data_IF_690796268985
#
_entry.id   IF_690796268985
#
_cell.length_a   1.000
_cell.length_b   1.000
_cell.length_c   1.000
_cell.angle_alpha   90.00
_cell.angle_beta   90.00
_cell.angle_gamma   90.00
#
_symmetry.space_group_name_H-M   'P 1'
#
loop_
_entity.id
_entity.type
_entity.pdbx_description
1 polymer ?
#
# COMPACT_ATOMS: atom_id res chain seq x y z
N UNK A 1 5.44 20.22 8.49
CA UNK A 1 4.81 18.55 8.44
C UNK A 1 4.57 17.75 6.54
N UNK A 2 5.93 17.87 6.46
CA UNK A 2 5.64 17.46 4.99
C UNK A 2 4.75 15.55 4.33
N UNK A 3 4.21 16.25 4.32
CA UNK A 3 2.63 15.11 3.72
C UNK A 3 3.72 14.18 2.70
N UNK A 4 3.69 13.21 3.47
CA UNK A 4 4.50 12.17 1.85
C UNK A 4 3.78 12.06 0.90
N UNK A 5 4.02 12.62 -0.12
CA UNK A 5 3.07 12.20 -1.45
C UNK A 5 2.12 10.58 -1.39
N UNK A 6 2.94 9.54 -0.98
CA UNK A 6 2.54 8.51 -1.08
C UNK A 6 1.09 8.35 -0.05
N UNK A 7 0.94 9.13 0.67
CA UNK A 7 0.26 8.53 1.93
C UNK A 7 -1.28 9.42 1.22
N UNK A 8 -1.44 10.62 0.12
CA UNK A 8 -2.42 11.20 -0.51
C UNK A 8 -2.94 10.30 -1.31
N UNK A 9 -2.14 9.73 -2.13
CA UNK A 9 -2.28 8.83 -3.60
C UNK A 9 -3.38 7.37 -2.60
N UNK A 10 -2.33 7.22 -1.65
CA UNK A 10 -3.63 5.98 -1.16
C UNK A 10 -4.98 6.07 -0.78
N UNK A 11 -4.73 7.33 0.19
CA UNK A 11 -6.18 7.87 0.37
C UNK A 11 -7.36 7.82 -0.53
N UNK A 12 -6.78 8.50 -1.90
CA UNK A 12 -7.41 8.60 -3.02
C UNK A 12 -8.05 7.41 -3.51
N UNK A 13 -7.24 5.99 -3.22
CA UNK A 13 -7.44 4.58 -3.12
C UNK A 13 -8.65 3.95 -2.31
N UNK A 14 -8.35 4.33 -1.53
CA UNK A 14 -9.13 3.38 0.13
C UNK A 14 -10.26 4.47 0.09
N UNK A 15 -10.74 5.52 0.10
CA UNK A 15 -11.87 6.44 0.03
C UNK A 15 -12.65 6.47 -0.72
N UNK A 16 -12.58 5.87 -2.32
CA UNK A 16 -13.49 5.37 -3.34
C UNK A 16 -13.97 3.94 -3.14
N UNK A 17 -12.73 3.50 -3.19
CA UNK A 17 -13.23 1.60 -2.55
C UNK A 17 -14.27 1.64 -1.66
N UNK A 18 -13.86 1.97 -0.29
CA UNK A 18 -15.06 1.95 0.55
C UNK A 18 -15.91 2.66 0.20
N UNK A 19 -15.96 3.56 -0.47
CA UNK A 19 -17.67 3.77 -1.06
C UNK A 19 -18.15 3.16 -1.44
N UNK A 20 -17.74 2.52 -3.02
CA UNK A 20 -18.29 1.82 -3.42
C UNK A 20 -18.99 0.35 -2.73
N UNK A 21 -17.76 -0.07 -1.31
CA UNK A 21 -18.29 -1.32 -0.85
C UNK A 21 -19.51 -0.85 -0.13
N UNK A 22 -19.66 0.08 0.56
CA UNK A 22 -21.09 0.48 1.18
C UNK A 22 -22.05 0.66 0.24
N UNK A 23 -21.59 1.06 -1.22
CA UNK A 23 -23.32 1.13 -1.64
C UNK A 23 -23.61 -0.68 -2.04
N UNK A 24 -22.49 -1.58 -2.25
CA UNK A 24 -22.74 -2.93 -2.55
C UNK A 24 -23.32 -3.37 -1.19
N UNK A 25 -22.87 -3.38 0.05
CA UNK A 25 -23.05 -3.57 1.07
C UNK A 25 -24.68 -3.47 1.85
N UNK A 26 -25.02 -1.92 0.96
CA UNK A 26 -26.53 -1.76 0.99
C UNK A 26 -27.34 -2.71 0.33
N UNK A 27 -27.05 -3.59 -1.02
CA UNK A 27 -27.62 -4.27 -1.54
C UNK A 27 -27.44 -5.64 -1.25
N UNK A 28 -26.35 -6.07 0.14
CA UNK A 28 -26.25 -7.21 0.08
C UNK A 28 -27.76 -7.45 0.41
N UNK A 29 -28.76 -7.16 1.46
CA UNK A 29 -30.14 -8.05 1.62
C UNK A 29 -30.89 -8.14 1.05
N UNK A 30 -30.88 -8.01 -0.40
CA UNK A 30 -31.58 -8.43 -1.43
C UNK A 30 -31.05 -9.50 -2.21
N UNK A 31 -29.20 -9.34 -2.51
CA UNK A 31 -28.20 -10.70 -3.31
C UNK A 31 -28.68 -11.58 -2.49
N UNK A 32 -28.79 -11.69 -0.76
CA UNK A 32 -28.72 -12.51 -0.05
C UNK A 32 -29.20 -13.35 -0.23
N UNK A 33 -30.59 -13.66 -0.03
CA UNK A 33 -31.53 -14.66 0.04
C UNK A 33 -31.43 -15.63 -1.59
N UNK A 34 -30.94 -14.98 -2.78
CA UNK A 34 -31.02 -15.50 -3.90
C UNK A 34 -29.68 -15.71 -4.45
N UNK A 35 -28.85 -15.43 -3.57
CA UNK A 35 -27.37 -16.32 -3.77
C UNK A 35 -26.88 -17.59 -2.62
N UNK A 36 -27.16 -17.07 -1.18
CA UNK A 36 -27.05 -18.12 -0.37
C UNK A 36 -27.99 -19.13 0.45
N UNK A 37 -29.45 -18.86 -0.02
CA UNK A 37 -30.61 -18.99 0.98
C UNK A 37 -30.64 -20.66 0.64
N UNK A 38 -30.77 -21.51 1.67
CA UNK A 38 -30.85 -23.18 1.39
C UNK A 38 -32.48 -23.48 1.01
N UNK A 39 -33.30 -22.29 1.33
CA UNK A 39 -35.04 -22.35 1.33
C UNK A 39 -34.79 -21.16 -0.20
N UNK A 40 -35.87 -21.90 -1.67
CA UNK A 40 -36.28 -21.08 -2.69
C UNK A 40 -36.64 -20.29 -2.30
N UNK A 41 -36.08 -18.94 -2.94
CA UNK A 41 -36.37 -17.60 -2.83
C UNK A 41 -37.88 -17.15 -3.70
N UNK A 42 -38.70 -16.74 -2.50
CA UNK A 42 -40.22 -16.46 -2.64
C UNK A 42 -39.98 -15.57 -4.48
N UNK A 43 -40.93 -15.52 -5.05
CA UNK A 43 -40.99 -14.85 -6.12
C UNK A 43 -41.36 -13.48 -5.64
N UNK A 44 -41.51 -12.71 -4.77
CA UNK A 44 -42.29 -11.41 -4.26
C UNK A 44 -40.94 -10.97 -4.13
N UNK A 45 -39.65 -11.83 -3.59
CA UNK A 45 -38.56 -11.19 -3.49
C UNK A 45 -37.70 -11.21 -4.59
N UNK A 46 -37.57 -11.48 -5.53
CA UNK A 46 -37.46 -11.25 -7.13
C UNK A 46 -38.34 -10.03 -7.76
N UNK A 47 -39.16 -9.48 -7.12
CA UNK A 47 -40.13 -8.28 -7.75
C UNK A 47 -39.27 -7.15 -6.65
N UNK A 48 -39.50 -7.46 -5.12
CA UNK A 48 -38.90 -6.34 -4.66
C UNK A 48 -37.29 -6.06 -5.15
N UNK A 49 -36.74 -7.01 -5.37
CA UNK A 49 -35.01 -6.38 -5.88
C UNK A 49 -34.98 -5.61 -7.36
N UNK A 50 -36.14 -5.94 -8.40
CA UNK A 50 -36.09 -5.61 -9.79
C UNK A 50 -36.74 -4.28 -9.25
N UNK A 51 -37.84 -4.23 -8.42
CA UNK A 51 -38.24 -2.71 -8.09
C UNK A 51 -37.11 -2.01 -7.49
N UNK A 52 -36.08 -1.95 -6.81
CA UNK A 52 -35.03 -1.55 -6.35
C UNK A 52 -34.13 -1.01 -7.40
N UNK A 53 -33.61 -1.90 -8.23
CA UNK A 53 -32.88 -1.94 -9.40
C UNK A 53 -33.51 -1.19 -10.64
N UNK A 54 -34.36 -0.64 -10.66
CA UNK A 54 -35.44 0.09 -11.72
C UNK A 54 -35.21 1.59 -10.68
N UNK A 55 -35.30 1.53 -9.66
CA UNK A 55 -35.35 2.51 -8.81
C UNK A 55 -34.15 3.48 -8.93
N UNK A 56 -33.18 2.46 -8.72
CA UNK A 56 -31.34 2.48 -8.99
C UNK A 56 -30.95 2.98 -10.40
N UNK A 57 -31.72 2.19 -11.29
CA UNK A 57 -31.58 3.00 -13.17
C UNK A 57 -32.29 4.34 -13.33
N UNK A 58 -33.72 4.50 -12.73
CA UNK A 58 -34.47 5.45 -12.83
C UNK A 58 -34.00 6.98 -11.98
N UNK A 59 -33.03 6.66 -11.40
CA UNK A 59 -32.08 8.10 -10.49
C UNK A 59 -32.26 9.23 -10.91
N UNK A 60 -32.05 10.32 -10.44
CA UNK A 60 -31.26 11.33 -11.58
C UNK A 60 -30.08 11.28 -12.04
N UNK A 61 -30.12 11.54 -13.51
CA UNK A 61 -28.23 11.77 -14.07
C UNK A 61 -27.08 12.05 -13.24
N UNK A 62 -27.72 13.07 -12.33
CA UNK A 62 -26.58 13.48 -11.34
C UNK A 62 -25.80 12.87 -10.82
N UNK A 63 -26.45 11.48 -10.06
CA UNK A 63 -25.89 10.21 -9.24
C UNK A 63 -24.75 9.41 -10.17
N UNK A 64 -25.29 8.92 -10.99
CA UNK A 64 -24.39 8.23 -11.93
C UNK A 64 -23.59 8.99 -12.54
N UNK A 65 -23.17 9.97 -12.60
CA UNK A 65 -21.97 11.23 -12.81
C UNK A 65 -21.44 11.37 -11.72
N UNK A 66 -21.83 11.51 -10.54
CA UNK A 66 -20.78 11.32 -9.07
C UNK A 66 -20.07 10.26 -9.41
N UNK A 67 -21.01 9.22 -9.33
CA UNK A 67 -20.06 7.62 -9.39
C UNK A 67 -19.02 7.23 -10.13
N UNK A 68 -19.29 7.57 -11.41
CA UNK A 68 -17.91 7.53 -12.69
C UNK A 68 -16.68 8.89 -11.91
N UNK A 69 -17.20 9.64 -11.49
CA UNK A 69 -16.11 10.41 -10.85
C UNK A 69 -15.38 10.21 -9.65
N UNK A 70 -15.89 9.45 -9.02
CA UNK A 70 -15.20 8.79 -7.75
C UNK A 70 -14.62 7.28 -8.46
N UNK A 71 -15.26 6.86 -9.36
CA UNK A 71 -14.05 5.89 -10.23
C UNK A 71 -12.78 6.53 -10.90
N UNK A 72 -13.12 7.50 -11.32
CA UNK A 72 -12.04 8.18 -12.03
C UNK A 72 -10.98 8.45 -10.61
N UNK A 73 -11.48 8.89 -9.88
CA UNK A 73 -10.80 9.23 -8.47
C UNK A 73 -9.47 8.29 -8.01
N UNK A 74 -10.31 7.15 -8.13
CA UNK A 74 -9.53 6.27 -7.69
C UNK A 74 -8.80 5.07 -8.42
N UNK A 75 -8.98 5.34 -9.69
CA UNK A 75 -8.13 5.16 -10.85
C UNK A 75 -7.08 6.09 -10.92
N UNK A 76 -7.06 7.52 -10.80
CA UNK A 76 -5.96 8.35 -10.51
C UNK A 76 -5.33 8.39 -9.35
N UNK A 77 -5.49 7.60 -8.34
CA UNK A 77 -4.98 7.77 -7.37
C UNK A 77 -3.81 6.17 -7.60
N UNK A 78 -4.65 5.10 -8.47
CA UNK A 78 -3.57 3.91 -8.76
C UNK A 78 -2.58 4.63 -9.51
N UNK A 79 -3.24 5.28 -10.57
CA UNK A 79 -1.56 5.30 -11.45
C UNK A 79 -0.68 6.55 -11.16
N UNK A 80 -0.85 7.70 -10.06
CA UNK A 80 -0.17 8.31 -9.75
C UNK A 80 0.69 7.76 -8.67
N UNK A 81 0.80 6.88 -7.98
CA UNK A 81 1.33 5.64 -6.83
C UNK A 81 2.60 5.06 -8.11
N UNK A 82 1.59 4.08 -9.42
CA UNK A 82 2.11 3.63 -10.13
C UNK A 82 3.49 4.18 -10.96
N UNK A 83 3.52 5.75 -10.96
CA UNK A 83 4.50 6.43 -11.63
C UNK A 83 5.64 6.86 -10.58
N UNK A 84 5.38 6.13 -9.28
CA UNK A 84 7.00 5.87 -8.87
C UNK A 84 7.23 4.74 -8.35
N UNK A 85 8.24 4.21 -8.88
CA UNK A 85 9.34 3.00 -9.26
C UNK A 85 9.74 2.44 -8.03
N UNK A 86 9.06 1.50 -7.21
CA UNK A 86 9.83 0.63 -5.98
C UNK A 86 9.46 -0.35 -6.23
N UNK A 87 10.19 -1.37 -6.42
CA UNK A 87 10.50 -2.92 -6.68
C UNK A 87 8.71 -3.11 -6.10
N UNK A 88 8.52 -2.45 -4.64
CA UNK A 88 7.60 -3.16 -3.86
C UNK A 88 6.20 -2.28 -4.29
N UNK A 89 6.77 -1.11 -4.86
CA UNK A 89 4.89 -0.51 -5.05
C UNK A 89 4.67 -1.24 -6.55
N UNK A 90 6.06 -1.34 -7.30
CA UNK A 90 5.42 -2.55 -8.85
C UNK A 90 4.58 -3.15 -8.46
N UNK A 91 5.06 -4.13 -7.36
CA UNK A 91 4.00 -5.52 -7.50
C UNK A 91 2.69 -5.32 -6.68
N UNK A 92 2.56 -4.31 -5.75
CA UNK A 92 1.63 -4.11 -5.01
C UNK A 92 0.26 -3.36 -5.77
N UNK A 93 0.93 -2.40 -6.20
CA UNK A 93 0.14 -1.26 -7.28
C UNK A 93 -0.20 -1.85 -8.48
N UNK A 94 0.58 -2.63 -9.17
CA UNK A 94 0.38 -2.94 -10.52
C UNK A 94 -1.05 -3.87 -10.23
N UNK A 95 -0.70 -4.81 -8.97
CA UNK A 95 -1.66 -5.94 -8.65
C UNK A 95 -3.02 -5.19 -8.52
N UNK A 96 -3.09 -3.82 -7.62
CA UNK A 96 -4.06 -3.37 -7.43
C UNK A 96 -5.00 -2.44 -8.50
N UNK A 97 -3.89 -1.86 -9.79
CA UNK A 97 -4.58 -1.57 -10.97
C UNK A 97 -5.31 -2.41 -11.80
N UNK A 98 -4.39 -3.72 -11.75
CA UNK A 98 -5.09 -5.15 -12.65
C UNK A 98 -6.62 -5.01 -11.88
N UNK A 99 -6.56 -5.40 -10.83
CA UNK A 99 -7.53 -5.61 -10.22
C UNK A 99 -8.57 -4.72 -10.19
N UNK A 100 -7.97 -3.72 -10.25
CA UNK A 100 -9.20 -2.42 -10.20
C UNK A 100 -9.85 -2.52 -11.55
N UNK A 101 -9.27 -2.55 -12.55
CA UNK A 101 -9.46 -2.74 -13.89
C UNK A 101 -10.78 -3.96 -14.49
N UNK A 102 -10.32 -4.64 -13.94
CA UNK A 102 -10.97 -5.98 -13.54
C UNK A 102 -12.50 -5.34 -12.88
N UNK A 103 -12.46 -4.86 -11.44
CA UNK A 103 -13.50 -4.31 -10.90
C UNK A 103 -14.36 -3.42 -12.00
N UNK A 104 -13.39 -2.33 -13.16
CA UNK A 104 -14.08 -1.22 -14.22
C UNK A 104 -14.99 -2.27 -15.16
N UNK A 105 -14.35 -3.15 -15.42
CA UNK A 105 -15.12 -4.29 -16.62
C UNK A 105 -16.00 -4.93 -16.29
N UNK A 106 -16.18 -5.44 -14.71
CA UNK A 106 -17.20 -5.77 -14.28
C UNK A 106 -18.27 -4.77 -14.48
N UNK A 107 -17.94 -4.09 -13.59
CA UNK A 107 -18.89 -2.86 -13.85
C UNK A 107 -19.51 -2.36 -14.89
N UNK A 108 -19.03 -1.75 -15.92
CA UNK A 108 -19.46 -1.92 -17.11
C UNK A 108 -20.38 -2.98 -18.28
N UNK A 109 -19.57 -4.07 -18.19
CA UNK A 109 -20.19 -5.32 -18.55
C UNK A 109 -21.58 -5.66 -17.85
N UNK A 110 -21.57 -6.01 -16.90
CA UNK A 110 -22.42 -6.55 -15.71
C UNK A 110 -23.55 -5.87 -15.24
N UNK A 111 -22.85 -4.48 -14.58
CA UNK A 111 -23.77 -3.87 -13.38
C UNK A 111 -24.60 -2.49 -14.53
N UNK A 112 -23.75 -1.98 -15.48
CA UNK A 112 -24.42 -1.33 -16.71
C UNK A 112 -25.46 -1.65 -17.27
N UNK A 113 -24.86 -3.04 -18.03
CA UNK A 113 -25.91 -3.54 -18.78
C UNK A 113 -27.20 -4.03 -18.27
N UNK A 114 -26.84 -4.68 -16.76
CA UNK A 114 -27.77 -5.63 -16.37
C UNK A 114 -29.40 -4.37 -15.66
N UNK A 115 -28.90 -3.05 -15.43
CA UNK A 115 -29.47 -2.13 -15.06
C UNK A 115 -30.38 -1.39 -15.81
N UNK A 116 -29.82 -1.44 -17.24
CA UNK A 116 -30.54 -1.08 -18.29
C UNK A 116 -31.60 -2.23 -18.65
N UNK A 117 -30.80 -3.56 -19.22
CA UNK A 117 -32.07 -4.62 -19.67
C UNK A 117 -33.42 -5.20 -18.33
N UNK A 118 -33.44 -5.05 -16.98
CA UNK A 118 -33.78 -4.59 -15.88
C UNK A 118 -34.98 -3.50 -16.09
N UNK A 119 -34.46 -2.64 -16.88
CA UNK A 119 -35.29 -1.44 -16.76
C UNK A 119 -36.23 -1.65 -17.95
N UNK A 120 -35.72 -1.91 -19.37
CA UNK A 120 -36.17 -1.90 -20.32
C UNK A 120 -37.06 -3.52 -20.24
N UNK A 121 -37.25 -4.25 -19.10
CA UNK A 121 -38.13 -5.66 -19.06
C UNK A 121 -37.78 -6.62 -20.33
N UNK A 122 -36.43 -6.77 -20.80
CA UNK A 122 -36.14 -7.01 -21.66
C UNK A 122 -34.87 -8.46 -20.50
N UNK A 123 -35.47 -9.47 -20.62
CA UNK A 123 -34.68 -11.09 -20.06
C UNK A 123 -34.85 -12.04 -21.38
N UNK A 124 -33.41 -12.58 -21.24
CA UNK A 124 -33.06 -13.34 -22.31
C UNK A 124 -31.79 -13.45 -23.28
N UNK A 125 -31.49 -13.90 -24.31
CA UNK A 125 -30.06 -13.46 -24.87
C UNK A 125 -29.15 -12.48 -24.62
N UNK A 126 -29.76 -11.19 -24.59
CA UNK A 126 -29.09 -10.22 -24.14
C UNK A 126 -28.16 -10.05 -22.47
N UNK A 127 -28.79 -11.13 -21.75
CA UNK A 127 -27.73 -11.15 -20.58
C UNK A 127 -26.24 -12.37 -20.75
N UNK A 128 -27.09 -13.11 -21.89
CA UNK A 128 -25.70 -14.24 -21.70
C UNK A 128 -24.51 -13.64 -22.84
N UNK A 129 -24.66 -12.89 -23.53
CA UNK A 129 -23.96 -12.05 -24.09
C UNK A 129 -23.18 -11.18 -23.73
N UNK A 130 -23.73 -10.65 -22.21
CA UNK A 130 -22.92 -9.66 -21.38
C UNK A 130 -22.09 -10.88 -20.20
N UNK A 131 -22.18 -11.76 -20.00
CA UNK A 131 -21.69 -12.92 -19.26
C UNK A 131 -20.97 -13.89 -20.29
N UNK A 132 -21.02 -13.84 -21.20
CA UNK A 132 -20.02 -14.30 -22.30
C UNK A 132 -19.28 -13.70 -22.26
N UNK A 133 -18.95 -12.19 -22.30
CA UNK A 133 -18.06 -11.82 -22.81
C UNK A 133 -17.44 -11.31 -21.33
N UNK A 134 -17.70 -11.21 -19.96
CA UNK A 134 -16.88 -10.93 -18.90
C UNK A 134 -15.95 -12.41 -18.27
N UNK A 135 -16.79 -13.42 -18.73
CA UNK A 135 -16.00 -15.07 -18.62
C UNK A 135 -14.41 -15.20 -19.33
N UNK A 136 -14.20 -13.99 -20.15
CA UNK A 136 -13.26 -13.89 -20.63
C UNK A 136 -11.84 -13.72 -19.99
N UNK A 137 -11.90 -12.61 -18.91
CA UNK A 137 -11.03 -11.80 -18.69
C UNK A 137 -10.20 -11.95 -17.49
N UNK A 138 -10.71 -13.03 -16.91
CA UNK A 138 -10.10 -13.62 -15.41
C UNK A 138 -10.21 -14.45 -14.50
N UNK A 139 -9.99 -16.10 -15.23
CA UNK A 139 -9.77 -16.88 -14.12
C UNK A 139 -9.90 -18.33 -15.14
N UNK A 140 -8.95 -18.95 -14.91
CA UNK A 140 -8.60 -20.35 -15.80
C UNK A 140 -9.57 -20.70 -16.30
N UNK A 141 -9.68 -20.52 -17.63
CA UNK A 141 -10.15 -21.74 -19.00
C UNK A 141 -10.42 -23.20 -18.49
N UNK A 142 -11.14 -23.63 -18.04
CA UNK A 142 -12.02 -24.52 -17.74
C UNK A 142 -13.36 -24.87 -16.82
N UNK A 143 -14.55 -23.92 -17.26
CA UNK A 143 -15.91 -23.85 -17.24
C UNK A 143 -16.59 -24.21 -18.48
N UNK A 144 -16.76 -25.55 -18.16
CA UNK A 144 -17.86 -26.05 -19.69
C UNK A 144 -19.17 -24.72 -19.93
N UNK A 145 -18.79 -24.25 -21.67
CA UNK A 145 -19.89 -24.07 -21.71
C UNK A 145 -21.49 -24.25 -22.01
N UNK A 146 -21.88 -24.22 -20.87
CA UNK A 146 -23.61 -24.74 -20.84
C UNK A 146 -24.38 -24.18 -21.87
N UNK A 147 -24.43 -24.85 -23.04
CA UNK A 147 -25.36 -24.42 -23.73
C UNK A 147 -27.16 -24.25 -23.30
N UNK A 148 -27.40 -23.18 -23.82
CA UNK A 148 -28.59 -22.92 -24.06
C UNK A 148 -29.79 -23.04 -22.84
N UNK A 149 -29.23 -22.26 -21.57
CA UNK A 149 -30.63 -21.69 -21.02
C UNK A 149 -31.15 -20.52 -21.24
N UNK A 150 -32.18 -20.58 -21.88
CA UNK A 150 -33.10 -19.70 -21.91
C UNK A 150 -32.90 -18.74 -20.56
N UNK A 151 -32.33 -17.48 -20.27
CA UNK A 151 -32.73 -17.00 -18.97
C UNK A 151 -33.75 -16.48 -19.00
N UNK A 152 -34.21 -16.72 -17.93
CA UNK A 152 -35.70 -16.24 -17.34
C UNK A 152 -35.47 -14.86 -16.57
N UNK A 153 -36.26 -14.35 -16.11
CA UNK A 153 -36.36 -13.27 -15.26
C UNK A 153 -35.79 -13.41 -14.11
N UNK A 154 -36.09 -14.38 -13.49
CA UNK A 154 -34.87 -14.71 -12.10
C UNK A 154 -33.37 -15.03 -12.38
N UNK A 155 -32.85 -15.68 -13.32
CA UNK A 155 -31.50 -16.10 -13.94
C UNK A 155 -30.84 -15.09 -14.19
N UNK A 156 -31.69 -13.57 -14.72
CA UNK A 156 -31.46 -12.54 -14.96
C UNK A 156 -30.82 -11.44 -13.79
N UNK A 157 -31.48 -11.57 -12.67
CA UNK A 157 -31.70 -11.35 -11.53
C UNK A 157 -30.50 -11.99 -10.98
N UNK A 158 -30.48 -13.08 -10.60
CA UNK A 158 -28.94 -13.93 -10.03
C UNK A 158 -27.86 -13.64 -10.90
N UNK A 159 -27.86 -13.38 -11.67
CA UNK A 159 -26.47 -12.92 -12.04
C UNK A 159 -26.19 -11.35 -12.12
N UNK A 160 -26.72 -10.69 -12.01
CA UNK A 160 -27.01 -9.59 -11.08
C UNK A 160 -26.46 -9.24 -9.82
N UNK A 161 -27.26 -9.82 -8.87
CA UNK A 161 -26.99 -10.45 -7.66
C UNK A 161 -25.24 -10.89 -7.85
N UNK A 162 -25.20 -11.73 -8.39
CA UNK A 162 -23.38 -12.34 -8.29
C UNK A 162 -22.37 -11.42 -8.81
N UNK A 163 -22.93 -10.95 -9.61
CA UNK A 163 -22.11 -9.40 -10.17
C UNK A 163 -21.48 -8.60 -8.76
N UNK A 164 -22.95 -8.38 -8.40
CA UNK A 164 -22.32 -7.63 -7.06
C UNK A 164 -21.23 -7.92 -6.07
N UNK A 165 -21.50 -9.04 -5.59
CA UNK A 165 -20.61 -9.86 -4.96
C UNK A 165 -19.45 -9.58 -5.63
N UNK A 166 -18.91 -10.65 -6.63
CA UNK A 166 -17.72 -10.65 -7.73
C UNK A 166 -17.06 -9.16 -7.06
N UNK A 167 -18.20 -7.83 -7.54
CA UNK A 167 -17.95 -6.81 -7.25
C UNK A 167 -16.94 -6.44 -5.56
N UNK A 168 -17.95 -7.03 -4.84
CA UNK A 168 -17.25 -6.75 -3.89
C UNK A 168 -15.90 -7.43 -3.20
N UNK A 169 -15.72 -8.64 -3.91
CA UNK A 169 -14.33 -9.11 -3.49
C UNK A 169 -13.54 -8.81 -4.44
N UNK A 170 -13.65 -8.10 -5.31
CA UNK A 170 -12.37 -7.57 -6.18
C UNK A 170 -12.03 -5.88 -5.58
N UNK A 171 -13.08 -5.38 -4.76
CA UNK A 171 -13.17 -4.33 -3.90
C UNK A 171 -11.86 -4.30 -3.19
N UNK A 172 -12.37 -5.56 -2.33
CA UNK A 172 -12.03 -5.54 -0.61
C UNK A 172 -10.53 -6.05 -1.20
N UNK A 173 -10.29 -6.81 -2.49
CA UNK A 173 -9.22 -7.37 -2.71
C UNK A 173 -8.04 -6.37 -2.86
N UNK A 174 -8.60 -5.27 -3.77
CA UNK A 174 -8.18 -3.19 -3.60
C UNK A 174 -7.14 -3.38 -2.31
N UNK A 175 -8.49 -3.34 -1.22
CA UNK A 175 -8.11 -2.86 0.03
C UNK A 175 -7.01 -3.54 1.08
N UNK A 176 -7.38 -5.25 0.52
CA UNK A 176 -6.13 -6.11 0.97
C UNK A 176 -4.72 -5.99 1.00
N UNK A 177 -4.52 -5.30 -0.89
CA UNK A 177 -3.37 -4.90 -1.10
C UNK A 177 -2.84 -3.66 -0.77
N UNK A 178 -3.54 -2.82 -0.43
CA UNK A 178 -3.32 -1.18 -0.12
C UNK A 178 -3.12 -1.32 1.28
N UNK A 179 -3.73 -2.44 2.19
CA UNK A 179 -3.16 -2.61 3.91
C UNK A 179 -2.04 -3.84 3.63
N UNK A 180 -1.59 -4.46 2.50
CA UNK A 180 -0.44 -5.17 2.58
C UNK A 180 0.74 -4.21 2.03
N UNK A 181 0.86 -3.21 1.57
CA UNK A 181 1.45 -2.28 1.14
C UNK A 181 1.95 -1.71 2.44
N UNK A 182 1.03 -1.02 3.08
CA UNK A 182 1.09 -0.58 4.26
C UNK A 182 2.12 -1.02 5.40
N UNK A 183 1.69 -2.37 5.33
CA UNK A 183 2.15 -3.09 6.39
C UNK A 183 3.81 -3.33 5.98
N UNK A 184 3.89 -4.02 4.24
CA UNK A 184 5.07 -3.49 4.20
C UNK A 184 6.27 -2.25 4.46
N UNK A 185 5.72 -1.33 3.65
CA UNK A 185 6.12 0.36 4.20
C UNK A 185 6.53 0.44 5.77
N UNK A 186 5.39 0.15 6.57
CA UNK A 186 5.79 0.33 7.84
C UNK A 186 7.13 -0.92 8.61
N UNK A 187 7.06 -2.23 7.99
CA UNK A 187 8.38 -3.38 8.74
C UNK A 187 9.54 -2.52 8.05
N UNK A 188 9.67 -2.14 6.50
CA UNK A 188 10.87 -1.44 5.94
C UNK A 188 11.17 0.22 6.50
N UNK A 189 10.39 0.57 7.13
CA UNK A 189 10.70 1.60 7.90
C UNK A 189 11.20 1.35 9.18
N UNK A 190 10.87 0.20 9.67
CA UNK A 190 11.50 0.12 11.24
C UNK A 190 12.95 -0.51 11.11
N UNK A 191 12.79 -1.72 9.85
CA UNK A 191 14.02 -2.00 9.50
C UNK A 191 15.07 -0.81 9.09
N UNK A 192 14.85 0.11 8.58
CA UNK A 192 15.64 1.17 8.22
C UNK A 192 15.91 2.37 9.28
N UNK A 193 15.31 2.45 10.45
CA UNK A 193 15.40 2.96 11.41
C UNK A 193 16.51 2.03 12.90
N UNK A 194 16.41 0.70 12.79
CA UNK A 194 17.26 0.31 13.69
C UNK A 194 18.74 0.02 12.88
N UNK A 195 18.59 0.13 11.58
CA UNK A 195 20.00 0.38 11.07
C UNK A 195 20.51 1.56 10.89
N UNK A 196 20.06 2.70 10.93
CA UNK A 196 20.37 4.19 11.31
C UNK A 196 20.73 4.35 12.38
N UNK A 197 20.30 3.75 13.66
CA UNK A 197 20.38 4.06 14.96
C UNK A 197 21.80 2.98 15.07
N UNK A 198 21.69 2.30 15.02
CA UNK A 198 23.00 1.45 15.17
C UNK A 198 24.47 2.01 14.63
N UNK A 199 23.93 2.39 13.46
CA UNK A 199 25.19 2.76 12.26
C UNK A 199 25.64 4.53 12.94
N UNK A 200 24.30 5.20 13.43
CA UNK A 200 25.03 6.40 14.15
C UNK A 200 25.09 6.05 15.84
N UNK A 201 24.76 5.04 16.59
CA UNK A 201 25.87 4.55 17.38
C UNK A 201 27.37 4.51 17.24
N UNK A 202 27.20 3.30 16.40
CA UNK A 202 28.80 3.13 15.60
C UNK A 202 29.90 4.47 15.14
N UNK A 203 29.13 5.28 14.50
CA UNK A 203 29.85 6.80 14.39
C UNK A 203 30.17 7.38 15.34
N UNK A 204 28.94 7.64 16.71
CA UNK A 204 29.21 8.28 17.86
C UNK A 204 30.32 7.29 18.33
N UNK A 205 30.86 6.31 18.71
CA UNK A 205 31.68 5.91 19.22
C UNK A 205 32.68 5.89 18.98
N UNK A 206 33.23 5.80 17.41
CA UNK A 206 34.47 6.21 16.61
C UNK A 206 34.81 7.61 16.87
N UNK A 207 33.48 8.52 16.88
CA UNK A 207 34.19 9.78 17.04
C UNK A 207 34.77 9.89 18.47
N UNK A 208 34.40 8.96 19.33
CA UNK A 208 34.74 9.41 20.99
C UNK A 208 35.88 8.39 21.19
N UNK A 209 36.14 7.51 20.71
CA UNK A 209 37.63 6.76 20.85
C UNK A 209 38.94 7.39 20.13
N UNK A 210 38.71 8.26 18.60
CA UNK A 210 39.53 8.87 18.09
C UNK A 210 40.35 10.64 19.24
N UNK A 211 38.93 10.89 19.86
CA UNK A 211 38.83 12.24 20.95
C UNK A 211 39.69 11.59 22.07
N UNK A 212 39.35 10.68 22.77
CA UNK A 212 40.39 9.95 23.92
C UNK A 212 41.34 9.53 23.57
N UNK A 213 42.15 8.57 21.95
CA UNK A 213 43.31 8.47 21.27
C UNK A 213 43.92 9.84 21.78
N UNK A 214 43.40 10.83 20.48
CA UNK A 214 43.81 12.24 21.09
C UNK A 214 44.36 12.42 21.99
N UNK A 215 43.69 12.49 23.13
CA UNK A 215 44.01 13.08 24.26
C UNK A 215 44.53 12.81 25.34
N UNK A 216 45.20 11.29 25.33
CA UNK A 216 45.55 10.49 25.52
C UNK A 216 47.39 10.53 25.36
N UNK A 217 47.56 10.79 23.92
CA UNK A 217 48.33 10.96 23.11
C UNK A 217 49.23 12.90 22.94
N UNK A 218 48.27 13.29 23.69
CA UNK A 218 48.61 14.81 23.94
C UNK A 218 49.13 14.70 25.35
N UNK A 219 48.72 14.31 26.33
CA UNK A 219 49.30 13.98 27.66
C UNK A 219 50.31 13.04 27.91
N UNK A 220 50.98 12.13 27.15
CA UNK A 220 51.93 11.24 26.78
C UNK A 220 53.22 12.39 26.52
N UNK A 221 52.71 13.06 25.84
CA UNK A 221 53.88 13.87 24.79
C UNK A 221 53.60 15.15 26.10
N UNK A 222 53.28 15.51 26.67
CA UNK A 222 53.37 16.39 27.69
C UNK A 222 54.24 16.12 29.06
N UNK A 223 53.59 14.97 29.07
CA UNK A 223 54.70 14.08 30.38
C UNK A 223 56.43 13.81 30.32
N UNK A 224 56.65 13.80 28.56
CA UNK A 224 57.91 13.31 27.84
C UNK A 224 58.32 14.63 28.37
N UNK A 225 57.77 16.01 27.85
CA UNK A 225 58.65 17.29 27.86
C UNK A 225 58.70 17.63 28.98
N UNK A 226 58.35 17.39 30.28
CA UNK A 226 58.26 17.51 31.57
C UNK A 226 59.45 16.97 32.21
N UNK A 227 59.72 15.59 31.76
CA UNK A 227 60.66 14.45 31.95
C UNK A 227 62.12 15.43 31.08
N UNK A 228 62.06 15.61 29.93
CA UNK A 228 63.38 16.12 29.49
C UNK A 228 63.75 17.54 30.33
N UNK A 229 62.72 17.97 30.54
CA UNK A 229 63.32 19.22 31.34
C UNK A 229 64.25 18.73 32.33
N UNK A 230 63.30 18.22 33.49
CA UNK A 230 63.75 17.45 34.64
C UNK A 230 65.11 16.85 34.72
N UNK A 231 65.41 16.01 33.46
CA UNK A 231 66.78 15.33 33.07
C UNK A 231 68.14 16.27 32.70
N UNK A 232 67.54 17.40 32.28
CA UNK A 232 68.56 18.64 31.62
C UNK A 232 68.76 19.60 32.79
N UNK A 233 68.13 19.03 34.20
CA UNK A 233 68.46 20.00 35.09
C UNK A 233 69.52 19.02 36.04
N UNK A 234 69.57 18.17 35.87
CA UNK A 234 70.74 17.07 36.93
C UNK A 234 72.39 17.24 36.42
N UNK A 235 72.09 17.31 34.85
CA UNK A 235 73.50 16.80 34.00
C UNK A 235 74.65 18.15 33.88
N UNK A 236 73.76 19.34 34.48
CA UNK A 236 74.86 20.49 34.69
C UNK A 236 76.00 20.79 36.20
N UNK A 237 75.62 19.93 36.99
CA UNK A 237 76.37 20.28 38.39
C UNK A 237 77.45 19.09 38.84
N UNK A 238 77.85 18.96 37.35
CA UNK A 238 78.61 17.59 37.94
C UNK A 238 80.22 17.77 37.79
N UNK A 239 80.37 18.61 36.86
CA UNK A 239 81.27 18.93 36.02
C UNK A 239 82.58 20.01 35.51
N UNK A 240 82.66 21.01 36.46
CA UNK A 240 83.73 21.42 36.39
C UNK A 240 84.12 22.00 37.84
N UNK A 241 84.97 21.20 38.65
CA UNK A 241 85.61 21.92 39.43
C UNK A 241 86.85 20.91 40.22
N UNK A 242 87.94 20.76 39.36
CA UNK A 242 89.36 19.67 39.21
C UNK A 242 90.14 20.09 38.41
N UNK A 243 90.82 21.41 38.59
CA UNK A 243 92.44 21.74 38.28
C UNK A 243 92.90 23.09 38.78
N UNK A 244 94.09 23.11 38.93
CA UNK A 244 94.81 24.22 39.23
C UNK A 244 94.42 25.40 40.86
N UNK A 245 95.15 25.11 42.02
CA UNK A 245 96.10 26.04 41.94
C UNK A 245 97.22 25.54 43.38
N UNK A 246 98.28 25.25 42.84
CA UNK A 246 99.41 25.33 43.79
C UNK A 246 100.24 26.28 43.13
N UNK A 247 101.10 27.20 44.62
CA UNK A 247 102.05 27.88 44.60
C UNK A 247 101.51 29.50 45.04
N UNK A 248 102.19 30.23 45.68
CA UNK A 248 103.12 30.43 46.64
C UNK A 248 102.92 31.54 47.88
N UNK A 249 103.55 31.07 49.11
CA UNK A 249 104.07 31.96 49.84
C UNK A 249 104.49 33.58 49.51
N UNK A 250 103.50 34.73 50.77
CA UNK A 250 104.38 35.11 51.37
C UNK A 250 103.31 35.70 52.69
#
# INVERSE_FOLDING_TARGET
MAFRNGSFATFLIVCPTSFFLGIIFSLFPYDYPILWSTTPTPATHFDYFESHLRFLHASPPLIPRILHIVIFLGLAGLVTKLYRPSESNMLFDGASLVLYMCGVTVYIANIVKGLRLVSAGTYGDDLLAATAAAAGAGAGSDAPAEEGQILGREDSLKVLAASNTIMALVLVGVLVLQAGQWYAERKEAQELASFKASSSSSKKEKEKEVKEDAALEKEEKEQQQQQQQGASSATTTGRVTRQASSRKKN
#
